data_IF_866875675799
#
_entry.id   IF_866875675799
#
_cell.length_a   1.000
_cell.length_b   1.000
_cell.length_c   1.000
_cell.angle_alpha   90.00
_cell.angle_beta   90.00
_cell.angle_gamma   90.00
#
_symmetry.space_group_name_H-M   'P 1'
#
loop_
_entity.id
_entity.type
_entity.pdbx_description
1 polymer ?
#
# COMPACT_ATOMS: atom_id res chain seq x y z
N UNK A 1 15.82 -1.67 45.50
CA UNK A 1 15.58 -2.10 43.91
C UNK A 1 17.16 -0.98 43.13
N UNK A 2 17.62 -1.73 42.90
CA UNK A 2 18.94 -0.65 42.36
C UNK A 2 18.66 -0.03 40.87
N UNK A 3 19.30 1.12 41.34
CA UNK A 3 18.96 2.86 40.10
C UNK A 3 19.65 1.70 39.20
N UNK A 4 20.40 0.85 38.43
CA UNK A 4 21.26 0.41 37.84
C UNK A 4 20.28 -0.57 36.85
N UNK A 5 19.36 -1.38 37.77
CA UNK A 5 18.19 -1.96 36.94
C UNK A 5 16.69 -1.67 36.34
N UNK A 6 16.89 -0.59 36.78
CA UNK A 6 15.74 0.80 36.80
C UNK A 6 16.18 0.91 35.38
N UNK A 7 17.54 1.62 35.31
CA UNK A 7 18.38 1.98 33.76
C UNK A 7 18.12 1.18 32.68
N UNK A 8 18.46 0.06 33.12
CA UNK A 8 18.67 -0.91 31.96
C UNK A 8 17.34 -1.45 31.62
N UNK A 9 16.00 -1.54 32.49
CA UNK A 9 14.73 -1.90 32.02
C UNK A 9 14.30 -0.35 31.08
N UNK A 10 14.61 0.67 31.87
CA UNK A 10 14.27 1.82 30.82
C UNK A 10 14.88 1.89 29.19
N UNK A 11 15.94 1.61 29.16
CA UNK A 11 16.54 1.57 27.87
C UNK A 11 16.03 0.10 27.06
N UNK A 12 15.94 -0.98 27.49
CA UNK A 12 15.28 -2.15 26.76
C UNK A 12 14.00 -1.54 26.24
N UNK A 13 13.55 -1.17 27.17
CA UNK A 13 11.47 -0.65 26.30
C UNK A 13 12.05 0.06 25.01
N UNK A 14 13.01 0.74 25.24
CA UNK A 14 13.00 2.29 24.34
C UNK A 14 13.60 1.78 23.23
N UNK A 15 14.47 0.86 23.07
CA UNK A 15 14.84 -0.27 22.02
C UNK A 15 14.18 -0.55 21.53
N UNK A 16 13.27 -1.42 22.22
CA UNK A 16 12.12 -2.72 21.20
C UNK A 16 11.02 -1.56 20.70
N UNK A 17 10.58 -0.41 21.24
CA UNK A 17 10.21 0.79 20.70
C UNK A 17 10.51 1.09 18.97
N UNK A 18 11.38 1.48 19.38
CA UNK A 18 12.40 1.79 18.06
C UNK A 18 12.27 0.85 17.11
N UNK A 19 12.52 -0.39 17.16
CA UNK A 19 12.61 -1.27 16.49
C UNK A 19 11.17 -1.84 15.82
N UNK A 20 10.65 -1.70 16.49
CA UNK A 20 8.88 -1.39 15.86
C UNK A 20 8.17 -0.75 15.41
N UNK A 21 8.71 0.49 14.85
CA UNK A 21 8.37 1.76 14.37
C UNK A 21 9.02 1.60 12.72
N UNK A 22 10.33 0.36 12.73
CA UNK A 22 10.32 0.38 11.18
C UNK A 22 9.77 -0.95 10.50
N UNK A 23 8.73 -0.72 10.63
CA UNK A 23 7.74 -2.11 9.77
C UNK A 23 7.72 -1.04 8.92
N UNK A 24 7.86 -1.66 7.70
CA UNK A 24 7.60 -0.96 6.06
C UNK A 24 6.56 -1.64 5.30
N UNK A 25 6.03 -1.04 5.35
CA UNK A 25 4.78 -1.66 4.69
C UNK A 25 4.54 -1.67 3.06
N UNK A 26 4.13 -3.17 2.26
CA UNK A 26 4.20 -3.31 1.52
C UNK A 26 3.47 -2.72 0.70
N UNK A 27 3.45 -2.66 -0.66
CA UNK A 27 2.67 -1.81 -1.56
C UNK A 27 1.40 -2.64 -2.22
N UNK A 28 0.14 -2.05 -2.24
CA UNK A 28 -0.95 -2.82 -2.47
C UNK A 28 -1.83 -2.27 -2.93
N UNK A 29 -3.18 -2.74 -4.37
CA UNK A 29 -4.08 -2.31 -4.78
C UNK A 29 -5.30 -1.68 -3.75
N UNK A 30 -5.42 -0.53 -4.15
CA UNK A 30 -6.06 0.55 -3.56
C UNK A 30 -7.45 0.38 -3.77
N UNK A 31 -8.41 -0.20 -3.03
CA UNK A 31 -10.07 -0.63 -3.30
C UNK A 31 -10.88 0.49 -2.68
N UNK A 32 -11.23 1.17 -3.27
CA UNK A 32 -11.83 2.13 -2.53
C UNK A 32 -13.57 1.24 -1.86
N UNK A 33 -14.01 0.81 -2.29
CA UNK A 33 -15.40 -0.03 -1.75
C UNK A 33 -15.06 -1.24 -0.58
N UNK A 34 -13.76 -1.61 -0.45
CA UNK A 34 -13.75 -3.15 -0.26
C UNK A 34 -14.62 -3.40 1.15
N UNK A 35 -14.69 -1.95 2.16
CA UNK A 35 -14.86 -2.26 3.06
C UNK A 35 -16.84 -1.79 3.78
N UNK A 36 -16.66 -1.18 1.98
CA UNK A 36 -18.37 -0.06 2.03
C UNK A 36 -19.57 -1.69 2.14
N UNK A 37 -19.73 -2.43 3.10
CA UNK A 37 -21.18 -3.07 2.69
C UNK A 37 -22.46 -2.33 1.94
N UNK A 38 -22.41 -1.56 2.20
CA UNK A 38 -23.77 -0.82 1.68
C UNK A 38 -23.36 -0.79 -0.25
N UNK A 39 -22.17 -0.82 -0.95
CA UNK A 39 -22.10 -0.79 -1.93
C UNK A 39 -23.04 -2.05 -3.11
N UNK A 40 -23.21 -1.90 -4.28
CA UNK A 40 -23.59 -3.14 -4.78
C UNK A 40 -22.81 -4.01 -5.36
N UNK A 41 -21.41 -3.52 -5.06
CA UNK A 41 -20.02 -5.08 -5.51
C UNK A 41 -19.57 -4.79 -4.24
N UNK A 42 -19.89 -4.79 -3.20
CA UNK A 42 -19.60 -5.47 -1.96
C UNK A 42 -19.14 -6.85 -1.93
N UNK A 43 -17.68 -7.45 -2.13
CA UNK A 43 -17.50 -8.51 -1.80
C UNK A 43 -17.71 -9.36 -3.66
N UNK A 44 -17.38 -8.96 -4.59
CA UNK A 44 -17.26 -8.99 -5.89
C UNK A 44 -16.28 -8.50 -6.29
N UNK A 45 -16.19 -9.63 -7.13
CA UNK A 45 -14.61 -9.07 -8.37
C UNK A 45 -15.81 -8.59 -9.38
N UNK A 46 -14.81 -6.97 -9.82
CA UNK A 46 -15.13 -6.51 -11.12
C UNK A 46 -15.05 -6.76 -12.18
N UNK A 47 -15.95 -6.71 -13.06
CA UNK A 47 -16.11 -7.34 -14.48
C UNK A 47 -14.91 -6.71 -15.54
N UNK A 48 -14.74 -5.34 -15.17
CA UNK A 48 -13.67 -4.36 -15.50
C UNK A 48 -13.08 -3.32 -14.75
N UNK A 49 -12.51 -2.91 -15.26
CA UNK A 49 -11.83 -1.56 -15.06
C UNK A 49 -10.86 -0.78 -15.42
N UNK A 50 -11.29 0.32 -15.28
CA UNK A 50 -10.93 1.80 -16.03
C UNK A 50 -8.91 1.73 -15.46
N UNK A 51 -9.24 2.22 -14.39
CA UNK A 51 -7.69 2.45 -13.43
C UNK A 51 -7.55 1.63 -12.19
N UNK A 52 -6.34 1.72 -12.13
CA UNK A 52 -6.12 1.16 -10.55
C UNK A 52 -5.24 2.27 -9.78
N UNK A 53 -5.53 1.92 -8.67
CA UNK A 53 -4.55 2.69 -7.63
C UNK A 53 -3.78 1.85 -7.32
N UNK A 54 -2.25 2.25 -6.85
CA UNK A 54 -1.41 1.15 -6.10
C UNK A 54 -1.22 2.23 -4.66
N UNK A 55 -1.18 1.89 -3.37
CA UNK A 55 -0.84 2.55 -2.22
C UNK A 55 0.67 1.95 -2.14
N UNK A 56 1.69 2.39 -1.65
CA UNK A 56 3.19 2.44 -1.06
C UNK A 56 3.99 3.55 -0.40
N UNK A 57 5.05 2.76 -0.05
CA UNK A 57 5.93 3.58 0.64
C UNK A 57 7.24 3.79 -0.13
N UNK A 58 7.69 5.06 -0.64
CA UNK A 58 8.94 5.28 -1.46
C UNK A 58 10.32 4.65 -0.58
N UNK A 59 10.11 4.68 0.48
CA UNK A 59 11.04 3.75 0.99
C UNK A 59 11.45 2.34 1.23
N UNK A 60 10.23 1.53 0.69
CA UNK A 60 10.36 0.34 0.85
C UNK A 60 10.01 0.00 -0.72
N UNK A 61 9.57 0.66 -1.77
CA UNK A 61 9.26 0.01 -2.98
C UNK A 61 9.81 0.49 -4.15
N UNK A 62 9.99 -0.13 -5.10
CA UNK A 62 10.71 0.28 -6.18
C UNK A 62 9.72 0.78 -7.38
N UNK A 63 10.07 1.71 -8.11
CA UNK A 63 9.23 1.87 -9.32
C UNK A 63 8.92 0.33 -10.47
N UNK A 64 9.70 -0.54 -10.31
CA UNK A 64 9.55 -1.72 -11.13
C UNK A 64 8.91 -2.03 -10.63
N UNK A 65 8.51 -2.81 -9.51
CA UNK A 65 7.69 -3.39 -8.81
C UNK A 65 5.60 -2.71 -8.57
N UNK A 66 5.98 -1.32 -8.90
CA UNK A 66 4.40 -1.10 -9.37
C UNK A 66 3.83 -1.21 -10.13
N UNK A 67 5.21 -0.95 -11.74
CA UNK A 67 4.89 -2.00 -12.94
C UNK A 67 4.39 -2.77 -12.75
N UNK A 68 5.04 -3.65 -12.39
CA UNK A 68 4.64 -5.04 -12.72
C UNK A 68 3.39 -5.71 -12.03
N UNK A 69 3.32 -5.44 -10.90
CA UNK A 69 2.02 -4.95 -9.95
C UNK A 69 1.00 -4.25 -10.87
N UNK A 70 0.98 -3.20 -11.44
CA UNK A 70 -0.21 -2.72 -12.12
C UNK A 70 -0.28 -3.30 -13.74
N UNK A 71 0.58 -4.21 -14.41
CA UNK A 71 0.42 -5.20 -15.23
C UNK A 71 -0.51 -6.58 -15.07
N UNK A 72 0.45 -6.99 -13.84
CA UNK A 72 -0.67 -7.95 -13.28
C UNK A 72 -2.15 -7.94 -13.42
N UNK A 73 -2.56 -7.19 -12.48
CA UNK A 73 -3.93 -6.42 -12.50
C UNK A 73 -4.67 -6.31 -13.21
N UNK A 74 -4.02 -5.00 -14.23
CA UNK A 74 -4.52 -4.58 -15.53
C UNK A 74 -5.00 -6.20 -16.64
N UNK A 75 -4.09 -6.51 -16.08
CA UNK A 75 -3.56 -7.98 -16.89
C UNK A 75 -4.49 -8.95 -16.73
N UNK A 76 -5.63 -9.06 -15.90
CA UNK A 76 -6.55 -10.00 -15.08
C UNK A 76 -8.08 -9.58 -15.95
N UNK A 77 -7.85 -7.84 -16.78
CA UNK A 77 -8.92 -7.84 -17.42
C UNK A 77 -8.55 -8.25 -19.34
N UNK A 78 -7.53 -8.44 -19.49
CA UNK A 78 -6.96 -8.46 -20.77
C UNK A 78 -6.65 -6.73 -21.40
N UNK A 79 -6.08 -6.16 -20.13
CA UNK A 79 -5.31 -4.65 -20.63
C UNK A 79 -4.19 -4.69 -20.21
N UNK A 80 -3.26 -3.42 -20.73
CA UNK A 80 -2.29 -2.69 -20.30
C UNK A 80 -2.10 -1.93 -19.32
N UNK A 81 -1.07 -1.80 -18.75
CA UNK A 81 -1.27 -0.86 -17.38
C UNK A 81 -0.49 0.55 -18.33
N UNK A 82 -0.66 1.35 -18.18
CA UNK A 82 -0.24 2.53 -18.49
C UNK A 82 -0.02 3.72 -16.98
N UNK A 83 1.14 4.23 -16.62
CA UNK A 83 1.31 5.04 -15.40
C UNK A 83 1.02 6.47 -15.98
N UNK A 84 -0.16 6.80 -15.23
CA UNK A 84 -0.50 8.57 -15.23
C UNK A 84 -0.45 9.09 -14.02
N UNK A 85 -0.14 9.16 -12.99
CA UNK A 85 0.24 10.25 -11.92
C UNK A 85 0.52 9.36 -10.65
N UNK A 86 1.31 10.12 -10.07
CA UNK A 86 0.98 10.11 -8.44
C UNK A 86 0.19 11.03 -7.07
N UNK A 87 0.19 10.37 -6.55
CA UNK A 87 -1.06 11.15 -5.57
C UNK A 87 -0.38 10.67 -3.93
N UNK A 88 -1.32 11.75 -2.59
CA UNK A 88 -0.72 11.12 -1.55
C UNK A 88 -1.93 11.36 -0.32
N UNK A 89 -3.21 11.96 -0.88
CA UNK A 89 -4.26 11.93 -0.26
C UNK A 89 -5.10 10.84 0.37
N UNK A 90 -5.38 10.14 -0.74
CA UNK A 90 -5.51 8.50 -0.37
C UNK A 90 -5.37 7.01 0.03
N UNK A 91 -4.16 7.55 0.49
CA UNK A 91 -3.50 6.34 0.98
C UNK A 91 -3.13 6.40 2.49
N UNK A 92 -3.17 5.11 3.03
CA UNK A 92 -2.96 5.44 4.70
C UNK A 92 -1.47 5.95 4.60
N UNK A 93 -1.19 6.73 6.33
CA UNK A 93 -0.09 6.53 6.38
C UNK A 93 1.00 6.15 6.44
N UNK A 94 1.10 4.66 6.71
CA UNK A 94 2.23 3.46 6.67
C UNK A 94 2.29 3.26 4.98
N UNK A 95 1.92 3.40 4.10
CA UNK A 95 1.69 3.40 2.52
C UNK A 95 0.84 4.82 1.93
N UNK A 96 1.97 6.14 2.30
CA UNK A 96 0.99 7.54 1.82
C UNK A 96 1.58 7.86 0.39
N UNK A 97 1.94 6.81 -0.36
CA UNK A 97 2.11 7.21 -1.89
C UNK A 97 1.23 6.83 -3.00
N UNK A 98 0.41 7.33 -3.38
CA UNK A 98 -0.37 6.63 -4.73
C UNK A 98 0.40 6.70 -6.16
N UNK A 99 -0.07 5.56 -6.76
CA UNK A 99 0.42 5.85 -7.54
C UNK A 99 -0.82 4.77 -8.91
N UNK A 100 -1.04 5.97 -9.84
CA UNK A 100 -2.67 5.48 -10.47
C UNK A 100 -2.17 5.44 -11.91
N UNK A 101 -2.55 4.07 -12.64
CA UNK A 101 -2.39 3.58 -13.55
C UNK A 101 -3.45 3.49 -14.09
N UNK A 102 -3.81 4.08 -15.66
CA UNK A 102 -4.99 3.94 -16.60
C UNK A 102 -4.87 2.04 -17.34
N UNK A 103 -5.86 1.57 -16.88
CA UNK A 103 -5.69 0.16 -17.41
C UNK A 103 -6.83 0.39 -19.13
N UNK A 104 -5.71 0.58 -20.19
CA UNK A 104 -5.86 0.44 -21.38
C UNK A 104 -6.33 -0.80 -22.63
N UNK A 105 -7.39 -0.87 -23.11
CA UNK A 105 -6.95 -2.06 -24.14
C UNK A 105 -5.88 -2.38 -25.17
N UNK A 106 -5.15 -3.37 -25.70
CA UNK A 106 -3.69 -3.12 -25.96
C UNK A 106 -4.00 -2.34 -27.54
#
# INVERSE_FOLDING_TARGET
MHSNGMKILILTVVAVFIAAGCTTSNPYIYKHNEFNRASPDFNRIPKDRKNIKICYSKLSTKLSDLQKMAQKECGLYGKIARFQEHDFLHCPLMTPTGATFNCLRP
#
